data_IF_574193751903
#
_entry.id   IF_574193751903
#
_cell.length_a   1.000
_cell.length_b   1.000
_cell.length_c   1.000
_cell.angle_alpha   90.00
_cell.angle_beta   90.00
_cell.angle_gamma   90.00
#
_symmetry.space_group_name_H-M   'P 1'
#
loop_
_entity.id
_entity.type
_entity.pdbx_description
1 polymer ?
#
# COMPACT_ATOMS: atom_id res chain seq x y z
N UNK A 1 -19.38 -0.87 -3.93
CA UNK A 1 -19.58 0.14 -2.49
C UNK A 1 -19.14 1.57 -2.41
N UNK A 2 -18.79 2.02 -1.08
CA UNK A 2 -18.02 3.51 -1.06
C UNK A 2 -18.04 4.17 -0.03
N UNK A 3 -16.31 4.03 -0.27
CA UNK A 3 -15.64 4.55 1.35
C UNK A 3 -15.26 5.70 1.50
N UNK A 4 -16.43 6.56 2.54
CA UNK A 4 -16.01 7.77 2.54
C UNK A 4 -15.16 8.55 3.63
N UNK A 5 -14.02 9.59 3.12
CA UNK A 5 -12.93 9.72 3.95
C UNK A 5 -13.27 10.88 4.54
N UNK A 6 -13.14 10.78 6.38
CA UNK A 6 -13.50 12.16 6.85
C UNK A 6 -12.82 11.73 8.38
N UNK A 7 -12.82 13.37 9.03
CA UNK A 7 -12.25 12.99 9.85
C UNK A 7 -12.85 13.39 12.05
N UNK A 8 -14.04 13.47 10.93
CA UNK A 8 -15.32 13.84 12.58
C UNK A 8 -15.67 13.35 13.05
N UNK A 9 -15.47 13.12 14.34
CA UNK A 9 -16.13 12.14 15.42
C UNK A 9 -17.60 12.69 15.45
N UNK A 10 -18.73 11.64 15.31
CA UNK A 10 -20.13 11.89 15.39
C UNK A 10 -20.70 12.08 16.77
N UNK A 11 -19.47 12.02 17.70
CA UNK A 11 -19.91 12.22 19.18
C UNK A 11 -20.57 11.07 19.72
N UNK A 12 -20.84 9.85 18.92
CA UNK A 12 -21.84 8.89 19.58
C UNK A 12 -20.64 7.98 20.39
N UNK A 13 -21.04 7.98 21.70
CA UNK A 13 -19.99 7.40 22.31
C UNK A 13 -20.24 5.49 22.46
N UNK A 14 -21.34 4.86 21.53
CA UNK A 14 -21.86 3.54 21.02
C UNK A 14 -22.30 2.93 19.53
N UNK A 15 -21.17 3.83 18.83
CA UNK A 15 -21.60 3.53 17.56
C UNK A 15 -21.73 2.24 16.68
N UNK A 16 -22.79 2.13 16.00
CA UNK A 16 -22.26 1.04 15.33
C UNK A 16 -21.28 1.46 14.22
N UNK A 17 -20.52 0.59 14.24
CA UNK A 17 -19.31 0.35 13.74
C UNK A 17 -18.47 -0.58 13.32
N UNK A 18 -17.77 -0.49 12.24
CA UNK A 18 -16.15 -1.04 11.75
C UNK A 18 -15.05 -0.84 12.35
N UNK A 19 -14.64 -1.70 12.95
CA UNK A 19 -13.37 -2.00 13.82
C UNK A 19 -12.64 -2.56 13.10
N UNK A 20 -11.47 -1.61 12.61
CA UNK A 20 -10.33 -2.46 12.54
C UNK A 20 -8.92 -2.63 13.47
N UNK A 21 -9.22 -3.19 13.93
CA UNK A 21 -7.91 -3.76 15.05
C UNK A 21 -7.00 -4.19 14.65
N UNK A 22 -5.79 -3.38 14.95
CA UNK A 22 -4.33 -3.40 14.32
C UNK A 22 -3.29 -3.65 15.44
N UNK A 23 -2.78 -5.13 15.32
CA UNK A 23 -1.48 -4.92 15.91
C UNK A 23 -0.47 -5.18 14.73
N UNK A 24 1.26 -5.05 14.93
CA UNK A 24 2.00 -5.63 14.19
C UNK A 24 2.43 -5.87 12.70
N UNK A 25 1.27 -5.27 12.00
CA UNK A 25 1.08 -5.10 10.33
C UNK A 25 0.30 -6.76 10.33
N UNK A 26 -0.79 -7.14 11.48
CA UNK A 26 -1.43 -7.78 11.22
C UNK A 26 -2.78 -7.07 12.10
N UNK A 27 -4.04 -7.49 11.55
CA UNK A 27 -5.78 -7.23 11.44
C UNK A 27 -6.62 -8.37 12.17
N UNK A 28 -7.16 -7.63 13.47
CA UNK A 28 -7.95 -8.81 13.90
C UNK A 28 -9.49 -8.53 12.99
N UNK A 29 -9.60 -10.57 12.62
CA UNK A 29 -10.86 -10.42 11.69
C UNK A 29 -11.57 -11.27 12.45
N UNK A 30 -13.05 -11.17 12.48
CA UNK A 30 -14.11 -12.33 12.94
C UNK A 30 -14.64 -13.54 11.23
N UNK A 31 -14.56 -14.63 12.33
CA UNK A 31 -14.61 -16.11 11.33
C UNK A 31 -16.07 -15.95 11.65
N UNK A 32 -17.04 -15.18 10.79
CA UNK A 32 -18.78 -15.70 10.61
C UNK A 32 -18.82 -16.31 10.20
N UNK A 33 -20.27 -17.20 10.17
CA UNK A 33 -20.73 -18.31 9.49
C UNK A 33 -21.19 -17.96 7.82
N UNK A 34 -20.66 -16.64 7.55
CA UNK A 34 -20.94 -16.01 6.02
C UNK A 34 -19.64 -16.15 5.52
N UNK A 35 -18.46 -16.46 6.25
CA UNK A 35 -16.87 -15.87 5.67
C UNK A 35 -16.52 -14.95 6.72
N UNK A 36 -15.27 -14.53 6.76
CA UNK A 36 -13.92 -14.33 7.41
C UNK A 36 -14.37 -12.77 6.86
N UNK A 37 -14.42 -11.51 8.44
CA UNK A 37 -15.16 -10.19 8.02
C UNK A 37 -14.06 -9.15 8.95
N UNK A 38 -14.26 -7.99 8.72
CA UNK A 38 -13.85 -6.76 9.75
C UNK A 38 -15.35 -6.64 10.82
N UNK A 39 -14.60 -6.95 12.00
CA UNK A 39 -15.74 -6.92 12.93
C UNK A 39 -16.42 -5.75 13.23
N UNK A 40 -18.14 -5.98 13.13
CA UNK A 40 -18.83 -4.65 12.55
C UNK A 40 -19.97 -4.76 14.03
N UNK A 41 -19.97 -4.04 14.90
CA UNK A 41 -20.79 -4.39 15.92
C UNK A 41 -21.12 -2.72 16.39
N UNK A 42 -22.20 -2.73 17.17
CA UNK A 42 -22.28 -1.61 18.14
C UNK A 42 -22.22 -1.46 19.57
N UNK A 43 -21.29 -0.56 19.83
CA UNK A 43 -20.63 0.04 21.30
C UNK A 43 -19.01 0.45 21.22
N UNK A 44 -18.60 -0.99 21.59
CA UNK A 44 -17.11 -0.95 22.46
C UNK A 44 -16.53 -2.29 21.02
N UNK A 45 -14.84 -1.62 20.89
CA UNK A 45 -14.52 -2.48 19.87
C UNK A 45 -14.65 -3.88 21.02
N UNK A 46 -13.77 -4.96 19.81
CA UNK A 46 -13.79 -6.34 20.20
C UNK A 46 -12.58 -6.61 21.48
N UNK A 47 -11.74 -5.84 21.16
CA UNK A 47 -10.85 -5.55 22.04
C UNK A 47 -10.38 -4.14 22.01
N UNK A 48 -10.19 -3.50 23.75
CA UNK A 48 -9.70 -2.36 23.99
C UNK A 48 -8.22 -2.11 23.39
N UNK A 49 -8.10 -0.61 22.88
CA UNK A 49 -6.72 0.04 22.11
C UNK A 49 -6.51 0.91 23.21
N UNK A 50 -4.92 1.40 23.07
CA UNK A 50 -3.96 2.11 23.21
C UNK A 50 -4.53 3.91 22.78
N UNK A 51 -4.84 3.38 21.20
CA UNK A 51 -5.76 4.28 21.06
C UNK A 51 -6.28 4.62 19.89
N UNK A 52 -7.97 5.18 19.37
CA UNK A 52 -8.45 4.96 18.49
C UNK A 52 -8.79 6.14 17.44
N UNK A 53 -8.65 6.02 16.29
CA UNK A 53 -8.55 6.98 15.41
C UNK A 53 -9.65 6.31 14.64
N UNK A 54 -10.77 7.96 13.96
CA UNK A 54 -11.42 7.69 12.73
C UNK A 54 -10.78 7.45 11.07
N UNK A 55 -11.53 7.03 10.38
CA UNK A 55 -11.19 6.59 9.53
C UNK A 55 -11.76 6.68 8.43
N UNK A 56 -13.13 7.05 8.32
CA UNK A 56 -14.19 7.35 7.66
C UNK A 56 -15.41 6.49 7.63
N UNK A 57 -16.14 6.28 6.94
CA UNK A 57 -17.63 5.45 6.71
C UNK A 57 -17.42 4.50 5.42
N UNK A 58 -17.18 3.46 5.66
CA UNK A 58 -17.32 2.25 4.48
C UNK A 58 -19.11 1.51 5.05
N UNK A 59 -19.47 2.25 3.43
CA UNK A 59 -21.11 1.49 3.17
C UNK A 59 -22.24 2.09 4.48
N UNK A 60 -21.69 3.44 4.67
CA UNK A 60 -22.70 4.62 5.50
C UNK A 60 -22.41 3.83 6.75
N UNK A 61 -21.52 2.72 7.11
CA UNK A 61 -21.28 3.14 8.78
C UNK A 61 -19.72 3.44 8.84
N UNK A 62 -20.03 4.05 10.20
CA UNK A 62 -18.20 4.44 10.71
C UNK A 62 -17.58 3.44 10.60
N UNK A 63 -16.05 3.94 10.69
CA UNK A 63 -15.09 2.87 10.59
C UNK A 63 -13.86 2.93 11.53
N UNK A 64 -13.64 2.81 12.41
CA UNK A 64 -12.46 2.84 13.22
C UNK A 64 -11.25 2.41 13.40
N UNK A 65 -9.93 2.27 13.71
CA UNK A 65 -9.00 2.06 13.58
C UNK A 65 -8.50 2.06 15.41
N UNK A 66 -8.38 0.55 15.84
CA UNK A 66 -8.03 0.85 17.47
C UNK A 66 -6.48 -0.10 17.34
N UNK A 67 -5.77 1.37 18.25
CA UNK A 67 -4.11 0.30 17.87
C UNK A 67 -4.21 -0.46 19.28
N UNK A 68 -3.99 -1.58 19.24
CA UNK A 68 -3.37 -2.14 20.32
C UNK A 68 -2.12 -2.26 21.05
N UNK A 69 -0.98 -1.69 20.49
CA UNK A 69 0.31 -1.72 19.88
C UNK A 69 1.08 -2.75 19.42
N UNK A 70 1.93 -3.37 20.03
CA UNK A 70 2.55 -4.31 20.17
C UNK A 70 2.67 -5.92 20.33
N UNK A 71 1.89 -6.16 21.50
CA UNK A 71 2.48 -7.18 22.27
C UNK A 71 1.54 -8.20 21.55
N UNK A 72 1.78 -9.32 21.36
CA UNK A 72 2.00 -10.27 20.37
C UNK A 72 1.01 -11.11 21.80
N UNK A 73 0.99 -11.19 23.22
CA UNK A 73 -0.01 -12.05 24.07
C UNK A 73 -1.32 -11.51 24.49
N UNK A 74 -1.62 -10.54 23.39
CA UNK A 74 -2.94 -10.09 23.69
C UNK A 74 -3.97 -11.24 22.79
N UNK A 75 -4.37 -12.07 23.94
CA UNK A 75 -5.60 -13.22 23.43
C UNK A 75 -6.52 -12.47 22.24
N UNK A 76 -6.61 -13.95 21.67
CA UNK A 76 -7.49 -13.60 20.50
C UNK A 76 -8.87 -14.22 21.09
N UNK A 77 -10.25 -12.86 21.25
CA UNK A 77 -11.47 -13.29 21.69
C UNK A 77 -12.25 -14.35 20.56
N UNK A 78 -13.14 -15.33 21.19
CA UNK A 78 -13.90 -16.35 21.00
C UNK A 78 -14.20 -15.83 19.25
N UNK A 79 -13.64 -16.70 18.49
CA UNK A 79 -14.51 -16.34 16.61
C UNK A 79 -13.44 -15.60 16.35
N UNK A 80 -12.49 -15.29 16.44
CA UNK A 80 -11.78 -13.72 16.29
C UNK A 80 -10.64 -14.24 15.94
N UNK A 81 -9.34 -13.78 15.12
CA UNK A 81 -8.15 -14.28 14.76
C UNK A 81 -7.19 -13.26 14.50
N UNK A 82 -6.28 -13.05 14.53
CA UNK A 82 -4.89 -12.34 13.88
C UNK A 82 -4.90 -12.92 12.47
N UNK A 83 -4.43 -11.68 11.62
CA UNK A 83 -4.26 -12.08 10.04
C UNK A 83 -3.07 -11.05 9.72
N UNK A 84 -2.20 -11.50 9.12
CA UNK A 84 -1.16 -10.49 8.38
C UNK A 84 -1.52 -9.76 7.50
N UNK A 85 -1.96 -8.18 7.06
CA UNK A 85 -2.25 -7.38 6.41
C UNK A 85 -2.52 -7.83 4.92
N UNK A 86 -1.36 -8.19 4.40
CA UNK A 86 -0.84 -8.68 3.38
C UNK A 86 -1.66 -10.14 2.99
N UNK A 87 -1.57 -11.46 3.93
CA UNK A 87 -2.22 -12.63 3.72
C UNK A 87 -4.08 -11.94 3.87
N UNK A 88 -4.56 -11.39 4.52
CA UNK A 88 -6.07 -10.95 4.48
C UNK A 88 -6.60 -10.39 3.16
N UNK A 89 -6.26 -10.04 1.79
CA UNK A 89 -6.46 -9.95 1.12
C UNK A 89 -6.93 -11.16 0.42
N UNK A 90 -6.76 -12.45 0.90
CA UNK A 90 -7.27 -13.47 0.18
C UNK A 90 -8.60 -13.96 0.88
N UNK A 91 -9.17 -13.11 1.77
CA UNK A 91 -10.29 -13.80 2.67
C UNK A 91 -11.07 -13.02 2.87
N UNK A 92 -10.56 -11.21 2.85
CA UNK A 92 -11.72 -10.05 3.02
C UNK A 92 -11.79 -9.47 1.73
N UNK A 93 -13.05 -8.88 1.64
CA UNK A 93 -13.54 -8.26 0.25
C UNK A 93 -12.19 -6.90 0.69
N UNK A 94 -12.30 -6.29 -1.04
CA UNK A 94 -11.19 -5.23 -1.72
C UNK A 94 -11.76 -4.34 -0.92
N UNK A 95 -12.54 -4.03 -0.62
CA UNK A 95 -12.58 -2.57 0.06
C UNK A 95 -12.70 -2.14 1.87
N UNK A 96 -12.99 -3.65 2.11
CA UNK A 96 -12.49 -3.85 3.27
C UNK A 96 -11.00 -3.92 3.85
N UNK A 97 -10.27 -4.73 2.60
CA UNK A 97 -8.78 -4.99 2.72
C UNK A 97 -8.24 -3.45 2.89
N UNK A 98 -8.27 -2.46 1.68
CA UNK A 98 -8.13 -1.11 1.60
C UNK A 98 -8.22 -0.21 2.58
N UNK A 99 -9.69 -0.16 3.69
CA UNK A 99 -9.71 0.38 4.43
C UNK A 99 -8.43 0.06 6.09
N UNK A 100 -8.38 -1.64 6.40
CA UNK A 100 -7.67 -1.81 6.90
C UNK A 100 -6.18 -1.72 6.62
N UNK A 101 -6.00 -1.50 5.18
CA UNK A 101 -4.54 -0.87 5.32
C UNK A 101 -4.48 0.75 5.49
N UNK A 102 -5.60 1.48 5.21
CA UNK A 102 -5.96 2.70 5.78
C UNK A 102 -5.38 2.80 7.02
N UNK A 103 -6.34 1.90 7.84
CA UNK A 103 -5.81 1.18 9.42
C UNK A 103 -4.57 1.28 9.96
N UNK A 104 -3.68 0.23 9.50
CA UNK A 104 -2.32 0.25 9.85
C UNK A 104 -1.39 1.85 9.43
N UNK A 105 -1.47 2.41 8.22
CA UNK A 105 -1.20 3.69 8.38
C UNK A 105 -1.12 4.44 8.97
N UNK A 106 -2.53 4.61 9.54
CA UNK A 106 -2.44 5.59 10.66
C UNK A 106 -1.92 5.30 11.86
N UNK A 107 -2.39 4.00 12.09
CA UNK A 107 -1.86 3.48 13.49
C UNK A 107 -0.30 3.28 13.60
N UNK A 108 0.05 3.26 12.59
CA UNK A 108 1.73 2.93 12.38
C UNK A 108 2.37 4.60 12.33
N UNK A 109 1.88 5.77 11.59
CA UNK A 109 1.99 7.31 11.83
C UNK A 109 1.95 7.62 13.17
N UNK A 110 0.75 7.26 13.36
CA UNK A 110 0.76 7.67 14.85
C UNK A 110 1.65 7.46 16.31
N UNK A 111 2.16 6.29 16.26
CA UNK A 111 2.77 5.63 16.93
C UNK A 111 4.48 6.19 16.81
N UNK A 112 4.72 6.59 15.31
CA UNK A 112 5.93 6.56 15.14
C UNK A 112 5.83 8.62 15.41
N UNK A 113 4.96 8.97 15.43
CA UNK A 113 5.06 10.70 15.92
C UNK A 113 4.59 11.42 17.33
N UNK A 114 4.65 10.26 17.88
CA UNK A 114 4.37 10.25 19.70
C UNK A 114 5.31 11.87 19.77
N UNK A 115 6.93 11.84 19.63
CA UNK A 115 7.35 12.98 19.65
C UNK A 115 8.14 13.85 19.32
N UNK A 116 8.16 15.10 19.03
CA UNK A 116 8.32 16.02 17.85
C UNK A 116 9.77 15.79 17.56
N UNK A 117 9.47 15.34 16.19
CA UNK A 117 11.26 15.11 15.62
C UNK A 117 12.24 16.22 15.62
N UNK A 118 11.78 17.57 16.00
CA UNK A 118 12.72 18.54 15.98
C UNK A 118 13.43 18.60 16.78
N UNK A 119 12.05 18.38 18.16
CA UNK A 119 13.06 19.53 19.85
C UNK A 119 12.55 18.31 20.96
N UNK A 120 12.29 16.78 20.54
CA UNK A 120 12.19 15.97 21.55
C UNK A 120 10.58 16.06 22.31
N UNK A 121 10.03 17.04 22.01
CA UNK A 121 8.96 17.50 22.98
C UNK A 121 7.81 16.37 22.86
N UNK A 122 6.88 15.69 23.61
CA UNK A 122 5.80 15.29 23.30
C UNK A 122 4.51 16.19 22.27
N UNK A 123 4.22 15.35 21.45
CA UNK A 123 3.41 15.87 20.03
C UNK A 123 2.08 15.61 20.83
N UNK A 124 1.02 16.48 20.32
CA UNK A 124 -0.22 16.33 20.58
C UNK A 124 -1.12 16.17 19.76
N UNK A 125 -2.83 15.25 19.64
CA UNK A 125 -3.55 15.31 18.64
C UNK A 125 -3.96 16.85 18.02
N UNK A 126 -3.93 17.24 16.95
CA UNK A 126 -4.68 18.39 16.28
C UNK A 126 -6.00 18.65 16.15
N UNK A 127 -6.57 19.62 16.95
CA UNK A 127 -7.79 19.17 17.19
C UNK A 127 -9.14 18.89 16.07
N UNK A 128 -8.45 19.34 14.91
CA UNK A 128 -9.36 19.36 13.75
C UNK A 128 -8.93 18.67 12.24
N UNK A 129 -7.50 18.56 12.58
CA UNK A 129 -7.06 17.78 11.28
C UNK A 129 -6.14 16.51 12.03
N UNK A 130 -6.30 15.57 10.58
CA UNK A 130 -5.46 14.40 11.23
C UNK A 130 -3.37 14.62 10.94
N UNK A 131 -3.32 15.27 12.54
CA UNK A 131 -1.85 16.05 12.36
C UNK A 131 -1.74 15.46 13.78
N UNK A 132 -0.65 15.73 14.08
CA UNK A 132 0.59 16.00 15.34
C UNK A 132 1.28 16.89 15.02
N UNK A 133 0.74 17.72 16.89
CA UNK A 133 1.42 19.19 16.63
C UNK A 133 1.99 19.27 18.26
N UNK A 134 3.31 19.68 17.98
CA UNK A 134 4.76 20.27 19.06
C UNK A 134 4.10 21.25 19.78
N UNK A 135 3.38 21.38 20.97
CA UNK A 135 3.14 22.12 21.80
C UNK A 135 4.68 23.31 21.97
N UNK A 136 5.45 22.72 21.90
CA UNK A 136 6.53 23.88 22.44
C UNK A 136 6.90 24.49 21.29
N UNK A 137 6.95 23.70 19.98
CA UNK A 137 7.38 24.55 18.69
C UNK A 137 6.93 24.87 17.48
N UNK A 138 5.67 24.49 17.69
CA UNK A 138 4.70 24.69 16.77
C UNK A 138 4.51 23.95 15.28
N UNK A 139 6.21 22.93 15.26
CA UNK A 139 5.59 21.93 14.44
C UNK A 139 4.39 21.25 14.01
N UNK A 140 4.33 21.25 12.96
CA UNK A 140 2.66 19.88 12.22
C UNK A 140 3.34 19.02 11.74
N UNK A 141 2.71 18.13 12.14
CA UNK A 141 2.81 16.55 11.12
C UNK A 141 1.97 15.90 10.70
N UNK A 142 1.94 15.52 9.50
CA UNK A 142 0.57 14.63 8.85
C UNK A 142 0.81 13.34 8.57
N UNK A 143 -0.14 12.35 8.67
CA UNK A 143 0.13 10.93 7.96
C UNK A 143 1.48 10.95 6.76
N UNK A 144 2.23 10.09 6.91
CA UNK A 144 3.47 10.46 5.56
C UNK A 144 3.01 9.72 4.97
N UNK A 145 2.93 9.93 3.80
CA UNK A 145 2.66 8.90 2.53
C UNK A 145 4.16 8.89 1.43
N UNK A 146 4.87 7.84 0.71
CA UNK A 146 6.25 8.11 0.35
C UNK A 146 5.42 7.56 -0.75
N UNK A 147 5.37 8.93 -1.79
CA UNK A 147 5.32 8.67 -3.58
C UNK A 147 6.18 7.56 -4.07
N UNK A 148 5.64 6.83 -4.98
CA UNK A 148 6.78 5.25 -5.35
C UNK A 148 6.17 4.96 -7.02
N UNK A 149 7.16 5.04 -7.85
CA UNK A 149 6.55 4.57 -9.10
C UNK A 149 6.43 3.58 -9.41
N UNK A 150 5.81 3.28 -10.06
CA UNK A 150 6.10 1.49 -10.52
C UNK A 150 5.48 1.33 -12.09
N UNK A 151 6.60 1.15 -13.10
CA UNK A 151 6.74 1.42 -14.18
C UNK A 151 6.50 -0.21 -15.36
N UNK A 152 5.84 -0.33 -15.95
CA UNK A 152 5.55 -1.65 -17.27
C UNK A 152 6.54 -0.81 -17.95
N UNK A 153 7.48 -1.16 -18.86
CA UNK A 153 8.36 -0.58 -19.86
C UNK A 153 8.42 -1.77 -21.20
N UNK A 154 7.86 -1.26 -22.12
CA UNK A 154 7.32 -2.30 -23.59
C UNK A 154 8.66 -1.47 -24.38
N UNK A 155 8.64 -2.70 -25.14
CA UNK A 155 9.74 -2.97 -26.62
C UNK A 155 8.76 -3.31 -27.50
N UNK A 156 9.20 -3.21 -28.84
CA UNK A 156 8.66 -3.34 -30.32
C UNK A 156 7.59 -2.94 -30.96
N UNK A 157 7.30 -2.76 -32.29
CA UNK A 157 7.02 -1.74 -32.90
C UNK A 157 5.35 -2.03 -32.52
N UNK A 158 4.72 -3.13 -31.50
CA UNK A 158 3.04 -3.22 -31.39
C UNK A 158 3.65 -3.70 -29.40
N UNK A 159 4.58 -3.16 -29.23
CA UNK A 159 4.97 -3.45 -28.00
C UNK A 159 4.77 -4.52 -27.33
N UNK A 160 4.99 -5.96 -28.29
CA UNK A 160 4.90 -7.00 -28.18
C UNK A 160 6.10 -7.65 -26.89
N UNK A 161 7.06 -6.82 -26.12
CA UNK A 161 7.39 -7.39 -24.97
C UNK A 161 7.83 -6.27 -24.40
N UNK A 162 7.78 -7.30 -22.83
CA UNK A 162 7.67 -6.39 -21.46
C UNK A 162 9.13 -6.63 -20.75
N UNK A 163 9.55 -5.58 -19.80
CA UNK A 163 10.49 -5.88 -19.28
C UNK A 163 10.03 -6.12 -18.02
N UNK A 164 10.27 -7.14 -17.31
CA UNK A 164 10.50 -7.53 -15.94
C UNK A 164 11.52 -7.98 -15.09
N UNK A 165 11.59 -7.50 -13.96
CA UNK A 165 12.77 -7.88 -13.13
C UNK A 165 12.56 -8.53 -12.11
N UNK A 166 13.69 -9.33 -11.47
CA UNK A 166 13.77 -10.22 -10.46
C UNK A 166 14.88 -9.43 -9.31
N UNK A 167 14.18 -8.56 -8.17
CA UNK A 167 14.82 -7.79 -7.36
C UNK A 167 15.38 -8.83 -5.96
N UNK A 168 16.82 -8.34 -5.33
CA UNK A 168 17.12 -9.39 -4.49
C UNK A 168 16.62 -9.14 -3.13
N UNK A 169 15.29 -8.58 -3.20
CA UNK A 169 14.66 -8.69 -1.66
C UNK A 169 13.74 -9.82 -1.91
N UNK A 170 13.35 -10.27 -3.09
CA UNK A 170 12.40 -12.04 -3.20
C UNK A 170 13.26 -13.00 -2.54
N UNK A 171 12.75 -13.81 -1.94
CA UNK A 171 13.35 -14.78 -1.41
C UNK A 171 13.23 -15.91 -2.29
N UNK A 172 12.26 -15.60 -3.15
CA UNK A 172 11.61 -17.08 -4.23
C UNK A 172 12.05 -16.37 -5.75
N UNK A 173 12.34 -16.60 -6.86
CA UNK A 173 12.47 -16.32 -8.24
C UNK A 173 10.67 -15.31 -8.47
N UNK A 174 10.67 -14.43 -8.92
CA UNK A 174 9.17 -13.49 -8.95
C UNK A 174 10.01 -12.24 -9.64
N UNK A 175 8.96 -12.21 -10.64
CA UNK A 175 9.53 -11.13 -11.90
C UNK A 175 8.48 -10.38 -11.84
N UNK A 176 8.70 -8.77 -11.13
CA UNK A 176 8.12 -7.65 -11.25
C UNK A 176 8.07 -6.70 -12.35
N UNK A 177 7.48 -5.90 -12.62
CA UNK A 177 7.39 -4.28 -12.95
C UNK A 177 8.67 -3.91 -11.98
N UNK A 178 9.81 -2.66 -12.37
CA UNK A 178 10.30 -1.93 -11.93
C UNK A 178 10.00 -0.69 -10.76
N UNK A 179 10.43 -0.57 -10.02
CA UNK A 179 9.67 0.29 -9.11
C UNK A 179 10.33 0.98 -8.19
N UNK A 180 10.60 2.71 -7.98
CA UNK A 180 11.42 3.08 -7.22
C UNK A 180 10.89 4.48 -6.52
N UNK A 181 11.44 5.09 -5.04
CA UNK A 181 10.77 5.87 -4.49
C UNK A 181 11.26 7.59 -5.32
N UNK A 182 10.05 7.96 -5.15
CA UNK A 182 10.43 9.26 -5.42
C UNK A 182 11.47 10.51 -5.31
N UNK A 183 12.24 11.14 -5.52
CA UNK A 183 12.91 12.07 -4.67
C UNK A 183 12.47 13.30 -4.95
N UNK A 184 13.12 13.99 -3.39
CA UNK A 184 12.69 15.46 -3.52
C UNK A 184 13.83 15.93 -4.84
N UNK A 185 12.08 17.27 -5.15
CA UNK A 185 12.40 17.90 -6.39
C UNK A 185 12.77 17.20 -7.51
N UNK A 186 12.51 15.85 -7.70
CA UNK A 186 11.81 15.17 -9.22
C UNK A 186 10.70 15.14 -9.43
N UNK A 187 10.04 15.16 -10.71
CA UNK A 187 8.94 14.64 -11.04
C UNK A 187 8.80 13.48 -11.12
N UNK A 188 7.57 12.55 -11.12
CA UNK A 188 6.93 11.24 -11.54
C UNK A 188 7.69 10.53 -12.67
N UNK A 189 7.68 10.97 -13.72
CA UNK A 189 8.41 11.05 -14.93
C UNK A 189 9.77 10.65 -14.79
N UNK A 190 10.30 11.61 -14.26
CA UNK A 190 11.79 11.94 -13.73
C UNK A 190 12.37 10.46 -13.31
N UNK A 191 11.25 10.34 -11.91
CA UNK A 191 11.73 9.11 -11.07
C UNK A 191 11.37 7.47 -12.30
N UNK A 192 10.43 7.72 -12.88
CA UNK A 192 10.45 7.04 -13.77
C UNK A 192 11.48 6.17 -14.32
N UNK A 193 11.81 7.74 -15.58
CA UNK A 193 13.51 7.43 -16.28
C UNK A 193 14.62 7.25 -15.44
N UNK A 194 14.59 7.30 -14.11
CA UNK A 194 15.73 7.08 -13.57
C UNK A 194 15.78 5.47 -13.01
N UNK A 195 14.69 5.40 -12.10
CA UNK A 195 14.59 4.27 -11.60
C UNK A 195 15.10 2.96 -12.72
N UNK A 196 14.62 3.07 -14.15
CA UNK A 196 14.58 2.28 -15.68
C UNK A 196 15.96 2.11 -15.34
N UNK A 197 16.69 3.37 -15.63
CA UNK A 197 18.00 3.62 -16.33
C UNK A 197 19.22 3.17 -15.17
N UNK A 198 19.21 3.16 -13.96
CA UNK A 198 19.65 3.03 -12.58
C UNK A 198 19.58 1.51 -12.55
N UNK A 199 18.45 0.81 -12.41
CA UNK A 199 18.26 -0.65 -12.03
C UNK A 199 18.72 -1.24 -13.52
N UNK A 200 18.59 -1.20 -14.70
CA UNK A 200 18.67 -1.69 -15.51
C UNK A 200 18.95 -1.75 -16.81
N UNK A 201 19.61 -0.01 -16.56
CA UNK A 201 20.69 0.54 -17.80
C UNK A 201 19.69 0.79 -19.09
N UNK A 202 18.25 0.75 -18.91
CA UNK A 202 17.43 1.15 -19.90
C UNK A 202 16.88 2.99 -20.05
N UNK A 203 17.21 3.45 -21.43
CA UNK A 203 16.24 4.94 -21.53
C UNK A 203 14.97 4.57 -22.56
N UNK A 204 13.89 5.15 -21.74
CA UNK A 204 12.73 5.37 -21.85
C UNK A 204 11.94 6.51 -22.18
N UNK A 205 10.93 6.43 -22.81
CA UNK A 205 10.23 7.27 -23.54
C UNK A 205 8.88 7.17 -23.61
N UNK A 206 7.85 8.15 -23.89
CA UNK A 206 6.86 8.15 -24.05
C UNK A 206 6.01 7.38 -22.69
N UNK A 207 6.26 8.15 -21.61
CA UNK A 207 6.42 7.76 -20.09
C UNK A 207 4.75 8.37 -19.90
N UNK A 208 3.54 7.69 -19.62
CA UNK A 208 2.24 7.42 -19.28
C UNK A 208 1.86 7.13 -18.01
N UNK A 209 0.74 8.09 -17.36
CA UNK A 209 0.34 7.52 -15.97
C UNK A 209 -0.99 6.52 -16.51
N UNK A 210 -0.83 5.75 -15.26
CA UNK A 210 -1.72 4.55 -15.75
C UNK A 210 -2.72 4.49 -14.66
N UNK A 211 -2.42 4.14 -13.35
CA UNK A 211 -3.46 4.12 -12.44
C UNK A 211 -2.61 4.27 -10.58
N UNK A 212 -3.48 4.82 -9.83
CA UNK A 212 -2.02 4.92 -8.25
C UNK A 212 -3.19 3.76 -7.24
N UNK A 213 -2.30 3.15 -6.62
CA UNK A 213 -2.68 2.47 -5.12
C UNK A 213 -2.13 2.85 -4.11
N UNK A 214 -2.91 3.00 -2.91
CA UNK A 214 -2.38 2.81 -1.61
C UNK A 214 -1.88 1.86 -1.22
N UNK A 215 -0.52 1.49 -0.76
CA UNK A 215 0.23 0.17 -0.86
C UNK A 215 0.77 0.19 1.22
N UNK A 216 -0.16 -0.13 1.74
CA UNK A 216 0.08 0.01 3.07
C UNK A 216 1.28 -1.01 3.72
N UNK A 217 2.59 -1.05 3.23
CA UNK A 217 3.44 -1.81 3.49
C UNK A 217 5.13 -0.59 2.87
N UNK A 218 5.68 -0.24 3.82
CA UNK A 218 4.49 0.38 5.10
C UNK A 218 3.85 1.33 4.94
N UNK A 219 3.75 2.53 3.80
CA UNK A 219 3.39 3.86 3.72
C UNK A 219 3.28 4.10 2.01
N UNK A 220 3.58 3.41 1.76
CA UNK A 220 3.90 4.14 0.36
C UNK A 220 3.00 4.88 -0.58
N UNK A 221 2.53 5.37 -1.52
CA UNK A 221 1.33 5.84 -2.55
C UNK A 221 2.16 4.97 -3.94
N UNK A 222 1.70 3.68 -4.70
CA UNK A 222 2.07 3.70 -5.76
C UNK A 222 1.55 3.85 -6.92
N UNK A 223 2.49 4.95 -8.05
CA UNK A 223 1.91 5.45 -9.21
C UNK A 223 2.51 4.81 -10.24
N UNK A 224 1.82 4.34 -10.54
CA UNK A 224 1.62 3.52 -12.10
C UNK A 224 1.61 4.22 -13.28
N UNK A 225 2.89 3.44 -14.47
CA UNK A 225 3.05 4.77 -15.01
C UNK A 225 3.04 3.13 -16.30
N UNK A 226 3.19 3.70 -18.02
CA UNK A 226 3.66 2.79 -19.01
C UNK A 226 4.64 3.81 -19.66
N UNK A 227 5.81 2.67 -19.92
CA UNK A 227 7.01 3.52 -20.95
C UNK A 227 7.26 2.70 -21.70
N UNK A 228 8.10 2.95 -22.94
CA UNK A 228 8.38 2.54 -24.04
C UNK A 228 9.82 2.62 -23.91
N UNK A 229 10.52 1.36 -24.78
CA UNK A 229 12.32 1.61 -24.75
C UNK A 229 12.35 2.51 -25.95
N UNK A 230 13.48 3.30 -25.98
CA UNK A 230 14.12 4.11 -26.03
C UNK A 230 15.29 4.03 -26.67
N UNK A 231 16.60 3.50 -25.83
CA UNK A 231 17.64 2.69 -25.91
C UNK A 231 18.41 2.18 -24.78
N UNK A 232 19.58 1.65 -25.27
CA UNK A 232 20.14 0.75 -24.18
C UNK A 232 20.47 -0.65 -24.26
N UNK A 233 21.49 -0.96 -23.43
CA UNK A 233 21.52 -2.67 -23.25
C UNK A 233 21.14 -2.75 -22.04
N UNK A 234 20.52 -3.86 -21.72
CA UNK A 234 20.77 -4.47 -20.31
C UNK A 234 21.77 -4.43 -19.31
N UNK A 235 21.85 -3.52 -17.89
CA UNK A 235 22.87 -3.46 -17.70
C UNK A 235 22.82 -4.01 -15.78
N UNK A 236 22.31 -4.45 -15.34
CA UNK A 236 22.02 -4.60 -13.96
C UNK A 236 22.32 -3.88 -13.21
N UNK A 237 22.31 -3.34 -11.94
CA UNK A 237 22.72 -2.93 -10.36
C UNK A 237 22.84 -3.94 -9.48
N UNK A 238 23.48 -4.69 -9.76
CA UNK A 238 23.92 -5.75 -8.55
C UNK A 238 23.39 -6.05 -7.51
N UNK A 239 23.58 -4.42 -6.76
CA UNK A 239 22.54 -4.73 -5.55
C UNK A 239 21.03 -4.26 -5.24
N UNK A 240 20.64 -4.67 -6.38
CA UNK A 240 19.14 -4.26 -6.19
C UNK A 240 18.48 -5.69 -7.09
N UNK A 241 18.87 -5.58 -8.63
CA UNK A 241 18.47 -6.90 -9.32
C UNK A 241 19.40 -7.67 -9.66
N UNK A 242 18.71 -9.17 -9.27
CA UNK A 242 19.59 -9.86 -9.58
C UNK A 242 19.06 -10.66 -11.23
N UNK A 243 18.01 -10.50 -11.73
CA UNK A 243 18.07 -10.55 -13.19
C UNK A 243 16.52 -9.65 -13.75
N UNK A 244 17.27 -9.41 -15.41
CA UNK A 244 16.39 -8.90 -15.61
C UNK A 244 16.08 -9.18 -17.12
N UNK A 245 14.74 -9.14 -17.66
CA UNK A 245 14.36 -10.54 -19.18
C UNK A 245 13.35 -9.22 -19.91
N UNK A 246 13.39 -9.08 -21.34
CA UNK A 246 12.48 -8.92 -22.59
C UNK A 246 11.37 -10.38 -22.08
N UNK A 247 9.86 -10.17 -21.86
CA UNK A 247 9.36 -11.24 -21.96
C UNK A 247 7.97 -11.15 -23.66
N UNK A 248 7.89 -11.64 -24.24
CA UNK A 248 6.65 -11.85 -24.90
C UNK A 248 5.86 -12.99 -24.29
N UNK A 249 4.63 -12.60 -24.64
CA UNK A 249 3.13 -13.31 -24.43
C UNK A 249 3.37 -14.57 -24.26
N UNK A 250 4.77 -15.47 -24.91
CA UNK A 250 4.74 -16.85 -25.36
C UNK A 250 5.60 -17.10 -24.00
N UNK A 251 6.13 -16.15 -23.70
CA UNK A 251 7.67 -16.88 -22.92
C UNK A 251 7.64 -16.40 -21.70
N UNK A 252 6.48 -15.75 -21.20
CA UNK A 252 6.34 -15.36 -19.77
C UNK A 252 6.80 -16.08 -18.28
N UNK A 253 7.65 -15.19 -17.71
CA UNK A 253 7.92 -16.32 -16.31
C UNK A 253 6.59 -17.16 -15.96
N UNK A 254 7.67 -18.00 -14.85
CA UNK A 254 6.52 -18.94 -14.10
C UNK A 254 5.95 -18.10 -13.42
N UNK A 255 6.67 -17.46 -12.37
CA UNK A 255 5.73 -16.29 -11.32
C UNK A 255 6.06 -14.67 -11.51
N UNK A 256 5.03 -14.03 -11.87
CA UNK A 256 4.83 -12.83 -11.99
C UNK A 256 3.73 -12.41 -11.38
N UNK A 257 3.28 -10.93 -11.16
CA UNK A 257 2.00 -10.28 -10.68
C UNK A 257 1.30 -10.57 -11.79
N UNK A 258 0.00 -11.64 -10.97
CA UNK A 258 -0.99 -11.64 -11.73
C UNK A 258 -1.92 -10.47 -11.16
N UNK A 259 -3.49 -10.14 -11.73
CA UNK A 259 -4.32 -9.14 -11.03
C UNK A 259 -4.71 -9.13 -10.26
N UNK A 260 -5.61 -8.68 -9.23
CA UNK A 260 -6.04 -8.75 -8.17
C UNK A 260 -4.76 -7.61 -7.13
N UNK A 261 -4.54 -8.16 -6.21
CA UNK A 261 -3.77 -7.08 -5.26
C UNK A 261 -3.18 -5.91 -5.58
N UNK A 262 -2.16 -6.06 -6.67
CA UNK A 262 -0.99 -5.05 -7.10
C UNK A 262 -1.19 -4.28 -8.36
N UNK A 263 -1.10 -3.07 -8.11
CA UNK A 263 -1.19 -2.31 -9.17
C UNK A 263 -0.06 -3.14 -10.72
N UNK A 264 1.34 -3.52 -9.99
CA UNK A 264 1.98 -4.43 -11.31
C UNK A 264 1.25 -5.31 -11.48
N UNK A 265 0.41 -6.39 -11.21
CA UNK A 265 -0.81 -7.43 -11.66
C UNK A 265 -1.72 -6.85 -12.87
N UNK A 266 -1.74 -5.91 -12.12
CA UNK A 266 -2.94 -4.37 -13.36
C UNK A 266 -2.18 -4.11 -14.32
N UNK A 267 -0.50 -3.45 -14.32
CA UNK A 267 -0.39 -3.17 -15.62
C UNK A 267 0.24 -4.77 -16.53
N UNK A 268 0.55 -5.11 -16.12
CA UNK A 268 0.71 -7.09 -16.84
C UNK A 268 -0.09 -7.03 -17.54
N UNK A 269 -1.29 -7.09 -16.64
CA UNK A 269 -3.20 -7.75 -17.26
C UNK A 269 -3.67 -6.94 -18.51
N UNK A 270 -3.31 -5.70 -18.29
CA UNK A 270 -3.47 -4.51 -19.27
C UNK A 270 -2.32 -4.77 -20.35
N UNK A 271 -0.95 -4.91 -20.10
CA UNK A 271 -0.44 -5.39 -21.40
C UNK A 271 -0.91 -6.90 -22.81
N UNK A 272 -1.49 -7.68 -21.28
CA UNK A 272 -1.80 -9.09 -21.60
C UNK A 272 -2.52 -9.10 -22.98
N UNK A 273 -3.92 -8.28 -22.01
CA UNK A 273 -5.08 -7.59 -22.45
C UNK A 273 -5.23 -6.97 -24.10
N UNK A 274 -4.08 -5.96 -24.10
CA UNK A 274 -3.74 -5.27 -25.37
C UNK A 274 -3.12 -6.60 -26.39
N UNK A 275 -2.39 -7.50 -26.09
CA UNK A 275 -1.90 -8.39 -27.20
C UNK A 275 -2.65 -9.56 -27.40
N UNK A 276 -4.04 -9.43 -26.61
CA UNK A 276 -5.00 -10.33 -27.40
C UNK A 276 -5.07 -11.53 -26.67
N UNK A 277 -4.41 -11.48 -25.42
CA UNK A 277 -3.86 -12.74 -24.21
C UNK A 277 -4.50 -13.18 -23.02
N UNK A 278 -5.81 -12.68 -23.19
CA UNK A 278 -6.47 -12.03 -21.66
C UNK A 278 -8.01 -12.16 -22.52
#
# INVERSE_FOLDING_TARGET
>A
MSFLIHNHDPGDPYPDAHWFIVRRSEILIYDSPEGPQIPHRRGEPPIEGLSRHILGSLNDVISYAIDVGEDTSIQEPPGYRWVNLRAAFAELPEEDWTVAGRAEQIVAWDRTHRYCGRCGEENQRHPRERARVCPRCGLMQFPRLSPATIMLVTRGERDEEVLLAHGRQFGRTFYSCLAGFVEPGESLEGCVAREVEEEVGIRVKDITYFKSQPWPFPNSLMIGFRARYESGDLNLQESEIVDARWWSVGSMPETYPRGGMSIAGWLVEDWLAEQGAL
#
